data_IF_751939828719
#
_entry.id   IF_751939828719
#
_cell.length_a   1.000
_cell.length_b   1.000
_cell.length_c   1.000
_cell.angle_alpha   90.00
_cell.angle_beta   90.00
_cell.angle_gamma   90.00
#
_symmetry.space_group_name_H-M   'P 1'
#
loop_
_entity.id
_entity.type
_entity.pdbx_description
1 polymer ?
#
# COMPACT_ATOMS: atom_id res chain seq x y z
N UNK A 1 -35.81 60.70 13.04
CA UNK A 1 -36.72 60.20 13.72
C UNK A 1 -36.07 59.00 14.95
N UNK A 2 -36.31 59.43 16.07
CA UNK A 2 -35.70 58.94 17.09
C UNK A 2 -36.01 57.80 17.86
N UNK A 3 -34.88 56.98 18.70
CA UNK A 3 -34.99 55.74 19.39
C UNK A 3 -36.46 55.43 20.36
N UNK A 4 -37.46 56.03 20.45
CA UNK A 4 -38.82 55.82 20.64
C UNK A 4 -39.69 54.91 20.32
N UNK A 5 -39.89 54.95 19.04
CA UNK A 5 -40.24 53.10 18.61
C UNK A 5 -39.58 52.31 19.07
N UNK A 6 -38.64 52.07 19.85
CA UNK A 6 -38.01 50.36 19.88
C UNK A 6 -38.26 50.34 21.26
N UNK A 7 -38.64 51.60 21.92
CA UNK A 7 -39.10 51.27 23.52
C UNK A 7 -40.44 50.77 23.97
N UNK A 8 -41.40 50.71 22.93
CA UNK A 8 -43.14 50.44 23.13
C UNK A 8 -42.88 48.75 22.70
N UNK A 9 -42.75 48.07 22.34
CA UNK A 9 -42.55 47.07 22.09
C UNK A 9 -42.30 46.09 23.51
N UNK A 10 -41.93 46.58 24.53
CA UNK A 10 -40.69 45.21 25.18
C UNK A 10 -41.59 45.39 27.01
N UNK A 11 -42.86 45.85 27.11
CA UNK A 11 -44.14 46.27 27.96
C UNK A 11 -44.61 45.21 28.30
N UNK A 12 -44.83 43.88 29.41
CA UNK A 12 -45.72 43.26 29.85
C UNK A 12 -46.06 42.02 28.94
N UNK A 13 -45.51 40.36 29.38
CA UNK A 13 -46.27 39.62 29.63
C UNK A 13 -47.41 39.78 28.18
N UNK A 14 -47.07 39.14 27.26
CA UNK A 14 -47.84 38.36 26.25
C UNK A 14 -47.21 37.73 25.35
N UNK A 15 -47.80 36.47 25.91
CA UNK A 15 -46.66 35.11 25.50
C UNK A 15 -47.58 35.06 23.78
N UNK A 16 -47.25 35.07 22.58
CA UNK A 16 -47.80 35.19 21.49
C UNK A 16 -47.49 33.95 21.23
N UNK A 17 -47.83 32.78 21.46
CA UNK A 17 -47.62 31.39 21.06
C UNK A 17 -48.62 31.36 19.23
N UNK A 18 -47.76 31.89 18.66
CA UNK A 18 -47.69 32.01 17.09
C UNK A 18 -47.04 30.20 16.81
N UNK A 19 -47.79 29.48 16.54
CA UNK A 19 -47.10 28.26 15.83
C UNK A 19 -46.33 28.66 14.34
N UNK A 20 -45.00 29.04 14.49
CA UNK A 20 -44.03 29.52 13.08
C UNK A 20 -43.96 28.09 12.45
N UNK A 21 -45.22 27.90 11.53
CA UNK A 21 -45.19 26.81 10.52
C UNK A 21 -44.49 27.13 9.46
N UNK A 22 -43.17 27.20 9.53
CA UNK A 22 -42.42 27.19 7.86
C UNK A 22 -42.66 26.71 7.62
N UNK A 23 -43.76 27.15 6.18
CA UNK A 23 -44.19 25.76 5.17
C UNK A 23 -43.03 25.83 4.02
N UNK A 24 -42.43 25.30 4.35
CA UNK A 24 -41.17 24.74 3.43
C UNK A 24 -42.09 23.32 2.04
N UNK A 25 -42.30 24.32 1.06
CA UNK A 25 -43.06 24.07 -0.32
C UNK A 25 -42.23 22.75 -0.76
N UNK A 26 -42.62 21.44 -0.15
CA UNK A 26 -41.66 20.34 -0.68
C UNK A 26 -41.98 19.69 -1.95
N UNK A 27 -41.95 20.57 -3.16
CA UNK A 27 -41.94 20.15 -4.76
C UNK A 27 -40.89 19.70 -5.50
N UNK A 28 -39.53 20.16 -4.89
CA UNK A 28 -38.21 20.15 -5.95
C UNK A 28 -37.44 19.03 -5.19
N UNK A 29 -37.34 17.70 -4.83
CA UNK A 29 -36.18 16.92 -5.54
C UNK A 29 -35.68 16.80 -4.87
N UNK A 30 -35.04 17.16 -3.34
CA UNK A 30 -33.96 16.37 -2.58
C UNK A 30 -35.00 15.13 -1.22
N UNK A 31 -34.53 14.21 -1.83
CA UNK A 31 -34.82 12.67 -0.25
C UNK A 31 -34.33 13.27 0.94
N UNK A 32 -34.69 13.71 1.90
CA UNK A 32 -34.17 13.81 2.84
C UNK A 32 -34.26 12.39 3.75
N UNK A 33 -33.36 11.21 3.43
CA UNK A 33 -33.49 10.02 4.37
C UNK A 33 -32.93 10.62 5.79
N UNK A 34 -33.62 9.56 6.66
CA UNK A 34 -33.91 9.90 7.72
C UNK A 34 -32.64 9.85 8.46
N UNK A 35 -32.12 10.63 9.78
CA UNK A 35 -31.14 11.09 10.56
C UNK A 35 -30.84 9.85 11.45
N UNK A 36 -30.49 8.64 11.45
CA UNK A 36 -30.19 7.33 12.10
C UNK A 36 -29.71 6.55 11.67
N UNK A 37 -28.17 6.89 11.12
CA UNK A 37 -27.42 6.11 10.90
C UNK A 37 -27.58 4.70 9.79
N UNK A 38 -28.87 5.21 9.39
CA UNK A 38 -28.91 3.85 8.40
C UNK A 38 -28.30 3.56 6.78
N UNK A 39 -27.27 4.36 6.88
CA UNK A 39 -26.61 4.03 5.75
C UNK A 39 -24.82 3.71 6.14
N UNK A 40 -24.96 3.73 7.06
CA UNK A 40 -23.29 3.11 7.60
C UNK A 40 -23.14 1.66 7.88
N UNK A 41 -22.46 1.11 8.03
CA UNK A 41 -22.08 -1.26 7.73
C UNK A 41 -22.11 0.22 9.52
N UNK A 42 -22.57 -1.25 10.58
CA UNK A 42 -22.65 -1.58 11.81
C UNK A 42 -20.95 -0.93 12.43
N UNK A 43 -20.47 -0.73 13.20
CA UNK A 43 -19.15 -0.69 13.52
C UNK A 43 -18.47 -2.00 13.60
N UNK A 44 -18.80 -2.91 13.90
CA UNK A 44 -18.20 -4.56 14.53
C UNK A 44 -18.12 -5.13 12.61
N UNK A 45 -19.38 -5.05 11.83
CA UNK A 45 -19.30 -5.20 10.60
C UNK A 45 -18.25 -4.34 9.85
N UNK A 46 -17.86 -3.18 9.54
CA UNK A 46 -17.10 -2.24 9.56
C UNK A 46 -15.15 -2.97 9.50
N UNK A 47 -15.08 -3.12 11.37
CA UNK A 47 -14.30 -3.75 11.38
C UNK A 47 -13.50 -4.49 10.74
N UNK A 48 -14.16 -5.91 10.47
CA UNK A 48 -13.79 -6.95 10.11
C UNK A 48 -13.35 -6.70 8.86
N UNK A 49 -14.43 -6.16 7.98
CA UNK A 49 -14.22 -5.93 6.88
C UNK A 49 -13.03 -5.09 6.51
N UNK A 50 -12.24 -4.07 7.23
CA UNK A 50 -11.18 -3.65 7.15
C UNK A 50 -10.02 -4.25 8.02
N UNK A 51 -10.32 -5.23 8.85
CA UNK A 51 -9.40 -6.54 8.76
C UNK A 51 -9.02 -7.37 7.62
N UNK A 52 -9.95 -8.02 6.78
CA UNK A 52 -10.29 -8.87 5.57
C UNK A 52 -9.07 -7.64 4.47
N UNK A 53 -9.31 -6.69 3.89
CA UNK A 53 -8.78 -5.83 3.56
C UNK A 53 -6.89 -5.35 3.54
N UNK A 54 -6.61 -5.50 4.92
CA UNK A 54 -5.24 -5.68 5.45
C UNK A 54 -5.03 -6.73 5.21
N UNK A 55 -5.25 -7.79 5.75
CA UNK A 55 -4.83 -8.85 5.55
C UNK A 55 -4.52 -9.54 5.07
N UNK A 56 -5.10 -9.14 3.48
CA UNK A 56 -4.96 -10.20 2.35
C UNK A 56 -3.98 -9.51 1.44
N UNK A 57 -3.27 -8.06 1.80
CA UNK A 57 -2.35 -7.06 1.68
C UNK A 57 -0.88 -7.58 1.67
N UNK A 58 0.47 -7.96 1.30
CA UNK A 58 1.67 -9.08 1.27
C UNK A 58 2.26 -7.52 1.87
N UNK A 59 2.44 -6.35 0.86
CA UNK A 59 3.26 -5.28 1.59
C UNK A 59 2.33 -4.64 2.42
N UNK A 60 1.12 -4.46 2.96
CA UNK A 60 0.58 -4.58 4.05
C UNK A 60 1.20 -4.66 5.07
N UNK A 61 2.06 -5.91 5.27
CA UNK A 61 2.38 -6.38 6.22
C UNK A 61 3.79 -6.49 6.64
N UNK A 62 4.80 -5.91 5.62
CA UNK A 62 6.06 -5.57 5.42
C UNK A 62 6.45 -4.07 5.98
N UNK A 63 5.26 -2.88 4.72
CA UNK A 63 5.74 -1.62 5.04
C UNK A 63 5.49 -1.22 6.08
N UNK A 64 5.79 0.20 6.41
CA UNK A 64 5.34 0.97 7.16
C UNK A 64 3.78 1.42 7.32
N UNK A 65 3.08 1.05 7.46
CA UNK A 65 1.52 1.72 7.77
C UNK A 65 1.69 3.02 8.83
N UNK A 66 1.22 4.24 8.16
CA UNK A 66 1.46 5.40 9.08
C UNK A 66 0.04 6.45 8.68
N UNK A 67 -0.62 6.04 10.01
CA UNK A 67 -2.56 6.55 9.83
C UNK A 67 -2.42 8.06 9.73
N UNK A 68 -2.57 8.88 8.31
CA UNK A 68 -2.65 10.34 8.64
C UNK A 68 -3.54 10.85 9.14
N UNK A 69 -4.01 12.16 9.82
CA UNK A 69 -4.72 13.09 10.18
C UNK A 69 -5.07 14.17 8.95
N UNK A 70 -4.11 14.44 8.29
CA UNK A 70 -3.89 15.21 7.32
C UNK A 70 -3.87 14.88 5.97
N UNK A 71 -4.46 15.67 4.75
CA UNK A 71 -4.38 14.73 3.45
C UNK A 71 -2.56 14.62 3.07
N UNK A 72 -1.40 15.73 3.53
CA UNK A 72 -0.66 15.50 3.24
C UNK A 72 0.38 15.78 4.34
N UNK A 73 1.34 14.81 5.07
CA UNK A 73 1.97 14.79 6.07
C UNK A 73 3.48 14.79 6.18
N UNK A 74 4.47 15.53 6.45
CA UNK A 74 5.86 14.99 6.44
C UNK A 74 6.56 14.38 7.29
N UNK A 75 7.27 13.83 7.06
CA UNK A 75 8.13 12.51 7.33
C UNK A 75 9.41 13.16 8.08
N UNK A 76 10.06 13.41 8.85
CA UNK A 76 10.95 14.22 9.82
C UNK A 76 12.34 13.06 9.11
N UNK A 77 13.25 13.46 8.68
CA UNK A 77 14.35 12.31 8.26
C UNK A 77 15.77 13.18 8.87
N UNK A 78 16.40 11.71 9.99
CA UNK A 78 17.61 12.67 10.12
C UNK A 78 18.77 11.60 9.76
N UNK A 79 19.61 12.29 8.89
CA UNK A 79 21.00 11.98 8.46
C UNK A 79 21.97 12.35 8.85
N UNK A 80 22.97 11.33 9.17
CA UNK A 80 24.51 11.45 9.60
C UNK A 80 25.54 10.71 8.74
N UNK A 81 26.40 11.84 8.29
CA UNK A 81 27.44 11.64 6.95
C UNK A 81 27.93 10.15 7.33
N UNK A 82 28.94 9.64 6.29
CA UNK A 82 29.65 8.43 6.50
C UNK A 82 31.03 9.08 7.01
N UNK A 83 31.69 7.89 7.82
CA UNK A 83 33.15 7.98 8.22
C UNK A 83 33.59 9.30 8.76
N UNK A 84 32.97 9.41 10.05
CA UNK A 84 33.03 10.93 10.80
C UNK A 84 34.16 11.14 11.39
N UNK A 85 34.55 10.14 11.99
CA UNK A 85 35.94 10.16 12.66
C UNK A 85 37.63 10.36 11.35
N UNK A 86 38.27 11.39 11.92
CA UNK A 86 39.50 11.88 11.48
C UNK A 86 41.00 11.35 12.69
N UNK A 87 41.67 11.31 12.01
CA UNK A 87 42.85 11.11 12.66
C UNK A 87 43.25 12.60 12.90
N UNK A 88 43.65 12.35 14.54
CA UNK A 88 43.86 13.86 15.68
C UNK A 88 45.30 13.94 15.24
N UNK A 89 45.92 14.80 15.13
CA UNK A 89 47.39 15.10 15.51
C UNK A 89 47.32 15.77 16.62
N UNK A 90 48.70 15.72 17.19
CA UNK A 90 48.69 16.86 18.55
C UNK A 90 49.65 18.12 17.78
N UNK A 91 49.13 19.06 18.92
CA UNK A 91 49.15 20.73 18.40
C UNK A 91 48.45 21.15 17.49
N UNK A 92 47.79 20.78 16.38
CA UNK A 92 46.54 21.14 15.40
C UNK A 92 45.74 21.10 15.72
N UNK A 93 44.83 21.99 15.34
CA UNK A 93 43.28 22.17 15.30
C UNK A 93 42.85 22.10 14.01
N UNK A 94 42.65 20.46 13.09
CA UNK A 94 42.34 20.47 12.47
C UNK A 94 40.68 19.95 12.06
N UNK A 95 40.02 20.45 13.53
CA UNK A 95 38.80 20.09 13.94
C UNK A 95 37.65 20.74 12.98
N UNK A 96 36.83 19.75 12.19
CA UNK A 96 35.33 20.57 11.38
C UNK A 96 34.80 19.35 11.67
N UNK A 97 33.49 20.53 12.18
CA UNK A 97 32.20 19.53 12.86
C UNK A 97 31.46 18.74 11.71
N UNK A 98 30.93 17.50 12.11
CA UNK A 98 30.40 16.60 11.48
C UNK A 98 29.13 17.38 11.23
N UNK A 99 28.35 18.15 10.16
CA UNK A 99 26.98 18.53 10.14
C UNK A 99 25.80 17.28 10.22
N UNK A 100 25.31 17.06 11.25
CA UNK A 100 23.60 16.37 11.30
C UNK A 100 22.55 17.04 10.02
N UNK A 101 21.89 16.35 8.91
CA UNK A 101 21.19 16.69 7.92
C UNK A 101 19.99 16.41 8.28
N UNK A 102 19.25 17.70 7.96
CA UNK A 102 17.42 17.16 8.38
C UNK A 102 16.80 17.41 7.30
N UNK A 103 15.83 16.61 6.49
CA UNK A 103 15.76 16.48 5.57
C UNK A 103 13.85 16.04 5.49
N UNK A 104 13.09 16.91 4.85
CA UNK A 104 11.85 16.13 4.99
C UNK A 104 11.28 15.41 3.45
N UNK A 105 10.10 14.56 3.91
CA UNK A 105 9.24 14.12 2.78
C UNK A 105 8.15 14.24 2.92
N UNK A 106 7.39 14.71 1.79
CA UNK A 106 6.07 14.83 2.31
C UNK A 106 5.42 13.11 1.66
N UNK A 107 4.58 12.88 2.25
CA UNK A 107 3.73 11.79 2.20
C UNK A 107 1.86 12.81 1.71
N UNK A 108 1.63 12.28 0.39
CA UNK A 108 0.41 12.89 0.16
C UNK A 108 -0.35 12.06 -0.18
N UNK A 109 -2.07 11.94 0.29
CA UNK A 109 -2.64 10.76 -0.18
C UNK A 109 -3.35 11.19 -1.20
N UNK A 110 -4.26 10.27 -1.77
CA UNK A 110 -5.68 10.55 -2.77
C UNK A 110 -6.67 9.77 -2.55
N UNK A 111 -8.24 10.53 -2.83
CA UNK A 111 -9.03 9.87 -2.55
C UNK A 111 -9.34 8.35 -3.91
N UNK A 112 -9.38 7.15 -3.24
CA UNK A 112 -10.13 6.58 -4.05
C UNK A 112 -11.34 6.19 -3.49
N UNK A 113 -12.44 5.62 -4.70
CA UNK A 113 -13.51 5.17 -4.93
C UNK A 113 -14.11 3.68 -5.23
N UNK A 114 -14.31 2.92 -4.71
CA UNK A 114 -15.08 1.73 -5.31
C UNK A 114 -16.66 1.57 -5.26
N UNK A 115 -17.29 1.70 -6.09
CA UNK A 115 -18.61 1.35 -6.38
C UNK A 115 -19.30 0.16 -6.95
N UNK A 116 -20.14 -0.92 -5.89
CA UNK A 116 -20.97 -2.13 -6.62
C UNK A 116 -22.35 -1.82 -6.15
N UNK A 117 -23.02 -3.14 -7.17
CA UNK A 117 -24.60 -2.82 -6.74
C UNK A 117 -24.87 -4.11 -6.69
N UNK A 118 -25.89 -4.38 -5.98
CA UNK A 118 -26.85 -6.01 -5.66
C UNK A 118 -28.09 -5.90 -6.26
N UNK A 119 -28.89 -6.57 -7.00
CA UNK A 119 -29.98 -6.49 -7.49
C UNK A 119 -30.72 -7.33 -6.20
N UNK A 120 -32.40 -6.71 -5.87
CA UNK A 120 -32.44 -7.39 -4.58
C UNK A 120 -33.08 -8.99 -4.83
N UNK A 121 -33.94 -9.08 -6.32
CA UNK A 121 -34.13 -10.18 -6.69
C UNK A 121 -33.00 -11.03 -6.58
N UNK A 122 -31.96 -11.01 -6.96
CA UNK A 122 -30.44 -11.76 -6.44
C UNK A 122 -30.29 -12.26 -5.42
N UNK A 123 -30.47 -11.34 -4.02
CA UNK A 123 -31.31 -11.65 -2.66
C UNK A 123 -32.39 -12.11 -2.36
N UNK A 124 -33.58 -12.02 -3.24
CA UNK A 124 -34.60 -13.06 -2.74
C UNK A 124 -34.85 -14.26 -3.39
N UNK A 125 -33.86 -14.89 -4.58
CA UNK A 125 -33.68 -15.85 -5.64
C UNK A 125 -32.65 -16.63 -4.89
N UNK A 126 -31.92 -17.03 -3.57
CA UNK A 126 -30.73 -17.05 -3.12
C UNK A 126 -30.43 -18.32 -2.19
N UNK A 127 -29.94 -19.54 -2.39
CA UNK A 127 -30.21 -20.68 -1.51
C UNK A 127 -28.93 -20.22 0.06
N UNK A 128 -28.30 -19.23 -0.32
CA UNK A 128 -27.52 -18.73 0.73
C UNK A 128 -27.92 -17.98 2.04
N UNK A 129 -29.56 -17.48 1.74
CA UNK A 129 -30.09 -16.50 2.32
C UNK A 129 -29.19 -15.50 2.86
N UNK A 130 -29.31 -14.71 4.20
CA UNK A 130 -28.89 -13.42 4.64
C UNK A 130 -27.41 -13.53 4.37
N UNK A 131 -26.71 -14.47 4.14
CA UNK A 131 -25.42 -14.76 4.38
C UNK A 131 -24.75 -14.67 2.82
N UNK A 132 -25.44 -13.91 2.21
CA UNK A 132 -24.49 -14.06 1.27
C UNK A 132 -24.40 -12.12 0.54
N UNK A 133 -25.42 -11.41 1.61
CA UNK A 133 -24.88 -9.95 1.46
C UNK A 133 -23.44 -9.88 2.20
N UNK A 134 -23.34 -10.63 3.02
CA UNK A 134 -22.03 -10.70 3.49
C UNK A 134 -20.63 -11.48 2.82
N UNK A 135 -21.06 -12.22 2.22
CA UNK A 135 -20.23 -13.40 1.53
C UNK A 135 -19.34 -12.35 0.47
N UNK A 136 -20.48 -11.75 -0.68
CA UNK A 136 -19.71 -10.85 -1.88
C UNK A 136 -19.11 -9.44 -0.73
N UNK A 137 -19.48 -9.05 0.45
CA UNK A 137 -18.90 -7.85 1.27
C UNK A 137 -17.48 -8.86 0.95
N UNK A 138 -17.23 -10.00 1.57
CA UNK A 138 -15.90 -10.19 1.82
C UNK A 138 -14.99 -10.28 0.61
N UNK A 139 -15.48 -10.81 -0.66
CA UNK A 139 -14.88 -11.26 -1.70
C UNK A 139 -14.73 -9.60 -2.27
N UNK A 140 -15.67 -8.55 -2.50
CA UNK A 140 -15.38 -7.07 -2.58
C UNK A 140 -13.95 -6.58 -2.01
N UNK A 141 -14.41 -6.73 -0.37
CA UNK A 141 -13.18 -6.22 0.37
C UNK A 141 -11.48 -6.41 0.06
N UNK A 142 -11.71 -7.97 0.30
CA UNK A 142 -10.43 -8.79 -0.61
C UNK A 142 -9.85 -8.22 -2.11
N UNK A 143 -11.08 -7.98 -2.95
CA UNK A 143 -10.42 -7.23 -4.38
C UNK A 143 -10.00 -6.04 -3.55
N UNK A 144 -10.37 -4.98 -3.52
CA UNK A 144 -10.76 -3.82 -3.43
C UNK A 144 -8.65 -3.74 -2.59
N UNK A 145 -8.50 -4.75 -1.59
CA UNK A 145 -7.28 -4.39 -1.13
C UNK A 145 -5.97 -4.83 -1.90
N UNK A 146 -6.48 -5.72 -3.17
CA UNK A 146 -5.12 -6.10 -3.85
C UNK A 146 -5.39 -4.70 -5.01
N UNK A 147 -6.47 -4.10 -5.13
CA UNK A 147 -6.29 -3.13 -6.64
C UNK A 147 -5.46 -1.99 -5.80
N UNK A 148 -5.61 -1.79 -4.20
CA UNK A 148 -5.26 -0.96 -3.70
C UNK A 148 -3.65 -1.08 -3.31
N UNK A 149 -2.94 -2.57 -3.14
CA UNK A 149 -1.55 -2.72 -3.33
C UNK A 149 -0.80 -2.50 -4.75
N UNK A 150 -1.93 -2.78 -5.74
CA UNK A 150 -1.27 -2.75 -7.48
C UNK A 150 -1.28 -1.47 -7.66
N UNK A 151 -1.46 -0.41 -7.01
CA UNK A 151 -1.91 0.58 -7.22
C UNK A 151 -0.51 1.58 -6.35
N UNK A 152 -0.90 0.70 -5.08
CA UNK A 152 0.46 1.79 -4.47
C UNK A 152 1.85 0.93 -4.73
N UNK A 153 2.14 -0.06 -5.32
CA UNK A 153 3.19 -0.71 -6.24
C UNK A 153 3.48 -0.21 -7.43
N UNK A 154 2.99 -0.62 -8.44
CA UNK A 154 2.75 0.28 -9.77
C UNK A 154 1.73 1.35 -10.50
N UNK A 155 1.43 2.11 -9.33
CA UNK A 155 0.92 3.10 -9.72
C UNK A 155 1.68 4.89 -10.75
N UNK A 156 1.27 4.95 -11.56
CA UNK A 156 2.42 6.18 -12.75
C UNK A 156 1.44 7.00 -12.64
N UNK A 157 1.12 8.09 -12.75
CA UNK A 157 0.74 9.70 -13.03
C UNK A 157 0.60 9.86 -14.74
N UNK A 158 1.63 9.04 -15.11
CA UNK A 158 2.28 9.37 -16.49
C UNK A 158 1.00 8.62 -17.64
N UNK A 159 1.17 7.82 -16.98
CA UNK A 159 -0.52 7.21 -17.91
C UNK A 159 -1.12 7.56 -19.35
N UNK A 160 -1.38 7.34 -19.46
CA UNK A 160 -3.44 8.49 -20.58
C UNK A 160 -4.07 7.14 -20.55
N UNK A 161 -4.23 5.85 -20.11
CA UNK A 161 -5.32 4.97 -19.84
C UNK A 161 -5.25 4.74 -18.14
N UNK A 162 -6.60 4.57 -17.79
CA UNK A 162 -6.76 3.63 -16.11
C UNK A 162 -6.62 5.08 -15.30
N UNK A 163 -7.49 5.11 -15.01
CA UNK A 163 -8.12 6.34 -14.16
C UNK A 163 -7.39 6.46 -12.45
N UNK A 164 -7.18 4.51 -12.05
CA UNK A 164 -6.97 4.17 -10.66
C UNK A 164 -5.12 3.93 -10.92
N UNK A 165 -4.57 3.26 -12.19
CA UNK A 165 -3.16 3.45 -11.32
C UNK A 165 -2.78 4.96 -11.91
N UNK A 166 -3.49 5.82 -12.89
CA UNK A 166 -3.15 7.39 -12.63
C UNK A 166 -3.24 8.17 -11.46
N UNK A 167 -3.77 7.87 -10.19
CA UNK A 167 -4.06 8.58 -8.98
C UNK A 167 -3.13 9.08 -8.43
N UNK A 168 -1.53 8.34 -8.40
CA UNK A 168 -0.67 8.85 -7.97
C UNK A 168 0.64 7.66 -8.01
N UNK A 169 1.90 8.27 -7.92
CA UNK A 169 3.25 7.21 -8.19
C UNK A 169 3.60 6.71 -7.14
N UNK A 170 3.74 5.51 -7.52
CA UNK A 170 3.61 3.97 -6.96
C UNK A 170 5.06 3.88 -6.55
N UNK A 171 5.25 2.77 -5.61
CA UNK A 171 7.38 2.76 -5.19
C UNK A 171 7.80 2.40 -5.72
N UNK A 172 7.19 1.36 -7.33
CA UNK A 172 8.34 1.33 -8.22
C UNK A 172 8.77 2.54 -8.64
N UNK A 173 8.02 3.37 -9.17
CA UNK A 173 8.03 4.37 -10.13
C UNK A 173 9.44 5.32 -9.28
N UNK A 174 8.80 5.68 -7.99
CA UNK A 174 9.57 6.64 -7.09
C UNK A 174 10.88 5.65 -6.74
N UNK A 175 10.62 4.44 -6.86
CA UNK A 175 12.36 3.93 -6.57
C UNK A 175 13.31 4.02 -7.75
N UNK A 176 12.69 4.02 -9.24
CA UNK A 176 13.67 4.19 -10.25
C UNK A 176 13.92 5.32 -10.93
N UNK A 177 12.91 6.52 -9.90
CA UNK A 177 13.63 7.95 -10.06
C UNK A 177 14.66 8.78 -8.76
N UNK A 178 14.50 7.97 -7.84
CA UNK A 178 15.73 8.37 -6.86
C UNK A 178 16.43 8.04 -6.03
N UNK A 179 16.47 6.41 -6.28
CA UNK A 179 17.37 4.98 -5.77
C UNK A 179 18.19 4.92 -7.04
N UNK A 180 19.13 3.58 -6.68
CA UNK A 180 20.23 2.85 -7.55
C UNK A 180 20.00 2.20 -8.62
N UNK A 181 19.74 2.31 -9.74
CA UNK A 181 19.42 2.03 -10.70
C UNK A 181 20.46 1.21 -11.27
N UNK A 182 20.41 -0.24 -11.96
CA UNK A 182 21.17 -0.96 -12.19
C UNK A 182 20.56 -2.07 -13.29
N UNK A 183 20.94 -2.02 -14.76
CA UNK A 183 20.55 -2.12 -16.12
C UNK A 183 21.27 -4.11 -15.91
N UNK A 184 20.01 -4.88 -15.83
CA UNK A 184 20.63 -6.78 -16.35
C UNK A 184 20.54 -6.71 -17.84
N UNK A 185 20.62 -5.75 -18.70
CA UNK A 185 20.51 -5.77 -20.34
C UNK A 185 20.12 -7.30 -20.49
N UNK A 186 18.76 -7.79 -20.08
CA UNK A 186 17.63 -8.87 -20.92
C UNK A 186 18.57 -9.83 -19.86
N UNK A 187 19.69 -10.14 -19.10
CA UNK A 187 20.26 -11.28 -18.66
C UNK A 187 18.78 -12.15 -17.83
N UNK A 188 19.12 -13.40 -17.72
CA UNK A 188 18.16 -14.08 -16.81
C UNK A 188 18.61 -13.83 -15.66
N UNK A 189 17.35 -14.11 -14.24
CA UNK A 189 17.76 -13.97 -13.08
C UNK A 189 18.82 -14.86 -12.71
N UNK A 190 19.87 -14.53 -11.87
CA UNK A 190 20.85 -15.26 -11.46
C UNK A 190 21.93 -14.69 -10.47
N UNK A 191 22.63 -15.23 -9.58
CA UNK A 191 23.65 -14.69 -8.80
C UNK A 191 24.33 -13.80 -9.21
N UNK A 192 24.64 -13.68 -10.35
CA UNK A 192 25.21 -12.05 -10.84
C UNK A 192 24.28 -11.35 -10.73
N UNK A 193 23.17 -10.98 -11.17
CA UNK A 193 21.76 -9.84 -10.91
C UNK A 193 21.58 -9.52 -9.70
N UNK A 194 21.13 -10.75 -8.92
CA UNK A 194 21.51 -10.20 -7.08
C UNK A 194 23.05 -9.87 -6.36
N UNK A 195 24.08 -10.38 -6.59
CA UNK A 195 25.47 -9.43 -6.97
C UNK A 195 25.42 -8.11 -7.24
N UNK A 196 25.08 -7.37 -8.36
CA UNK A 196 25.32 -6.55 -8.69
C UNK A 196 24.13 -5.35 -8.05
N UNK A 197 22.94 -6.03 -7.96
CA UNK A 197 22.25 -5.47 -6.58
C UNK A 197 23.23 -4.84 -5.45
N UNK A 198 23.52 -6.07 -5.01
CA UNK A 198 24.47 -5.73 -3.69
C UNK A 198 25.44 -4.44 -3.66
N UNK A 199 26.28 -4.74 -4.79
CA UNK A 199 27.62 -4.30 -5.36
C UNK A 199 27.01 -2.40 -5.34
N UNK A 200 25.88 -2.03 -5.64
CA UNK A 200 25.21 -0.66 -6.09
C UNK A 200 24.76 -0.62 -4.71
N UNK A 201 24.49 -0.92 -3.64
CA UNK A 201 24.21 -0.07 -2.33
C UNK A 201 24.98 0.43 -1.83
N UNK A 202 25.40 0.88 -1.19
CA UNK A 202 26.18 1.94 -0.09
C UNK A 202 26.37 0.95 1.28
N UNK A 203 27.76 1.36 1.23
CA UNK A 203 28.53 0.31 2.65
C UNK A 203 27.97 0.67 3.91
N UNK A 204 27.42 2.20 3.98
CA UNK A 204 26.47 2.48 5.37
C UNK A 204 25.20 1.15 5.48
N UNK A 205 24.56 0.78 4.47
CA UNK A 205 23.39 0.07 4.60
C UNK A 205 23.76 -1.18 4.31
N UNK A 206 24.98 -1.97 3.75
CA UNK A 206 25.66 -3.06 3.88
C UNK A 206 26.27 -3.79 4.92
N UNK A 207 26.30 -2.81 5.84
CA UNK A 207 26.34 -3.02 8.06
C UNK A 207 25.51 -4.08 8.35
N UNK A 208 23.82 -3.79 7.91
CA UNK A 208 22.75 -4.12 8.52
C UNK A 208 22.03 -5.28 7.28
N UNK A 209 22.88 -5.92 6.59
CA UNK A 209 22.76 -6.84 5.93
C UNK A 209 21.42 -7.53 5.94
N UNK A 210 21.26 -8.20 7.29
CA UNK A 210 20.19 -9.72 7.95
C UNK A 210 18.73 -8.33 8.08
N UNK A 211 18.35 -7.31 7.72
CA UNK A 211 17.41 -6.25 7.72
C UNK A 211 17.26 -6.24 6.47
N UNK A 212 17.83 -6.24 5.60
CA UNK A 212 17.84 -6.51 3.54
C UNK A 212 16.42 -7.63 3.45
N UNK A 213 15.80 -6.92 2.61
CA UNK A 213 14.45 -7.52 1.70
C UNK A 213 15.02 -7.82 0.28
N UNK A 214 14.80 -8.65 -0.78
CA UNK A 214 15.02 -8.55 -1.93
C UNK A 214 13.29 -9.07 -2.40
N UNK A 215 12.97 -7.99 -2.97
CA UNK A 215 11.19 -7.99 -3.48
C UNK A 215 11.29 -8.19 -4.96
N UNK A 216 10.44 -9.32 -5.54
CA UNK A 216 10.42 -9.61 -6.84
C UNK A 216 9.19 -10.31 -7.29
N UNK A 217 8.60 -9.99 -8.52
CA UNK A 217 7.70 -11.06 -8.63
C UNK A 217 7.68 -12.67 -8.52
N UNK A 218 6.32 -12.88 -9.04
CA UNK A 218 6.19 -14.20 -8.76
C UNK A 218 6.89 -15.79 -9.87
N UNK A 219 7.17 -15.07 -11.23
CA UNK A 219 7.88 -15.39 -12.16
C UNK A 219 9.29 -15.71 -12.22
N UNK A 220 9.59 -14.34 -11.71
CA UNK A 220 10.97 -14.33 -11.90
C UNK A 220 11.63 -15.03 -10.79
N UNK A 221 11.15 -15.14 -9.23
CA UNK A 221 11.49 -16.36 -8.30
C UNK A 221 11.56 -17.80 -8.77
N UNK A 222 10.40 -18.29 -9.90
CA UNK A 222 10.51 -19.52 -10.36
C UNK A 222 11.32 -19.67 -11.18
N UNK A 223 11.59 -19.12 -11.93
CA UNK A 223 12.57 -18.61 -12.93
C UNK A 223 13.96 -18.78 -12.32
N UNK A 224 14.17 -18.59 -11.12
CA UNK A 224 15.42 -18.39 -10.62
C UNK A 224 15.55 -19.71 -9.86
N UNK A 225 14.53 -20.27 -8.93
CA UNK A 225 14.56 -21.87 -8.58
C UNK A 225 14.90 -22.70 -9.33
N UNK A 226 14.49 -22.65 -10.62
CA UNK A 226 14.18 -23.21 -11.86
C UNK A 226 15.71 -23.19 -12.35
N UNK A 227 15.83 -22.23 -12.74
CA UNK A 227 17.58 -22.59 -13.29
C UNK A 227 18.71 -23.35 -12.04
N UNK A 228 18.39 -22.67 -10.45
CA UNK A 228 19.12 -23.33 -9.83
C UNK A 228 19.00 -24.84 -9.34
N UNK A 229 17.72 -25.49 -9.78
CA UNK A 229 17.53 -26.79 -9.94
C UNK A 229 18.00 -27.38 -11.02
N UNK A 230 18.47 -26.95 -11.78
CA UNK A 230 19.13 -27.55 -12.81
C UNK A 230 20.50 -27.61 -13.09
N UNK A 231 21.49 -26.66 -12.19
CA UNK A 231 22.43 -27.21 -11.71
C UNK A 231 22.91 -28.19 -11.01
N UNK A 232 22.41 -29.55 -11.19
CA UNK A 232 22.79 -30.64 -10.63
C UNK A 232 24.05 -31.84 -11.02
N UNK A 233 24.30 -31.05 -11.41
CA UNK A 233 25.99 -31.52 -11.90
C UNK A 233 27.09 -31.29 -10.69
N UNK A 234 26.53 -30.56 -9.62
CA UNK A 234 27.53 -30.03 -8.76
C UNK A 234 26.71 -30.11 -6.94
N UNK A 235 25.68 -30.39 -6.63
CA UNK A 235 24.53 -30.60 -5.95
C UNK A 235 23.65 -32.21 -6.31
N UNK A 236 24.21 -32.80 -5.27
CA UNK A 236 23.82 -34.69 -4.75
C UNK A 236 22.32 -34.71 -4.75
N UNK A 237 21.92 -34.97 -5.81
CA UNK A 237 20.36 -34.95 -5.74
C UNK A 237 19.54 -35.96 -4.55
N UNK A 238 20.64 -36.68 -3.76
CA UNK A 238 20.36 -37.17 -2.42
C UNK A 238 20.27 -36.35 -1.47
N UNK A 239 20.75 -34.48 -1.32
CA UNK A 239 20.53 -33.26 -0.34
C UNK A 239 19.03 -33.06 -0.88
N UNK A 240 18.59 -32.94 -1.63
CA UNK A 240 17.31 -32.86 -1.99
C UNK A 240 16.34 -33.83 -1.99
N UNK A 241 16.74 -34.68 -2.25
CA UNK A 241 15.73 -36.53 -1.92
C UNK A 241 15.74 -36.33 -0.41
N UNK A 242 16.68 -36.50 0.47
CA UNK A 242 16.95 -36.53 1.45
C UNK A 242 15.74 -35.73 2.37
N UNK A 243 16.19 -34.14 2.27
CA UNK A 243 14.94 -32.97 2.45
C UNK A 243 13.21 -33.65 2.22
N UNK A 244 13.16 -34.27 1.31
CA UNK A 244 11.62 -34.88 0.71
C UNK A 244 11.19 -35.76 1.55
N UNK A 245 11.98 -37.17 1.63
CA UNK A 245 12.06 -38.25 2.46
C UNK A 245 12.34 -38.63 3.97
N UNK A 246 12.66 -37.29 4.57
CA UNK A 246 13.09 -37.18 6.40
C UNK A 246 11.64 -36.43 6.63
N UNK A 247 11.26 -35.57 6.24
CA UNK A 247 9.64 -35.09 7.05
C UNK A 247 10.19 -34.17 7.68
N UNK A 248 11.49 -33.75 7.98
CA UNK A 248 12.33 -32.65 9.71
C UNK A 248 12.35 -31.36 8.83
N UNK A 249 11.81 -30.35 9.11
CA UNK A 249 11.82 -28.81 8.71
C UNK A 249 13.17 -28.57 9.25
N UNK A 250 14.04 -28.06 8.46
CA UNK A 250 14.89 -26.97 8.56
C UNK A 250 13.76 -25.48 9.69
N UNK A 251 13.95 -25.80 10.50
CA UNK A 251 12.83 -24.63 11.06
C UNK A 251 14.19 -23.59 11.67
N UNK A 252 13.21 -22.20 11.27
CA UNK A 252 13.23 -21.47 12.49
C UNK A 252 11.72 -20.10 12.15
N UNK A 253 10.46 -20.73 11.98
CA UNK A 253 9.34 -20.12 12.47
C UNK A 253 9.26 -19.36 11.26
N UNK A 254 7.79 -18.96 11.13
CA UNK A 254 5.77 -19.23 11.36
C UNK A 254 5.46 -18.64 10.31
N UNK A 255 4.28 -19.00 10.33
CA UNK A 255 3.08 -19.16 8.89
C UNK A 255 2.54 -17.84 8.17
N UNK A 256 2.15 -17.86 7.38
CA UNK A 256 1.23 -16.57 6.19
C UNK A 256 2.92 -15.68 5.79
N UNK A 257 3.89 -16.29 4.96
CA UNK A 257 4.84 -15.86 4.78
C UNK A 257 6.17 -16.32 4.49
N UNK A 258 6.11 -17.49 3.65
CA UNK A 258 6.80 -18.37 3.39
C UNK A 258 8.09 -17.60 2.72
N UNK A 259 9.47 -17.82 3.63
CA UNK A 259 10.97 -17.38 2.57
C UNK A 259 11.79 -18.33 2.44
N UNK A 260 11.97 -18.67 1.84
CA UNK A 260 13.13 -19.58 0.99
C UNK A 260 13.15 -19.29 -0.40
N UNK A 261 14.16 -18.55 -0.82
CA UNK A 261 15.59 -18.74 -0.98
C UNK A 261 16.43 -17.67 -0.45
N UNK A 262 17.20 -17.68 0.27
CA UNK A 262 18.28 -16.41 0.50
C UNK A 262 19.03 -16.51 -0.62
N UNK A 263 19.19 -15.24 -1.12
CA UNK A 263 20.44 -14.74 -2.33
C UNK A 263 21.59 -14.16 -1.45
N UNK A 264 22.71 -14.78 -1.37
CA UNK A 264 23.98 -14.03 -0.32
C UNK A 264 23.29 -14.08 1.36
N UNK A 265 22.54 -14.69 2.10
CA UNK A 265 22.07 -14.53 2.67
C UNK A 265 20.98 -13.44 3.23
N UNK A 266 20.27 -12.64 2.16
CA UNK A 266 19.33 -11.80 2.52
C UNK A 266 18.25 -12.59 1.73
N UNK A 267 16.73 -13.00 2.35
CA UNK A 267 16.17 -13.12 1.94
C UNK A 267 14.96 -12.36 0.64
N UNK A 268 14.83 -13.23 0.14
CA UNK A 268 13.98 -12.77 -1.19
C UNK A 268 12.65 -13.11 -0.74
N UNK A 269 11.35 -12.06 -1.17
CA UNK A 269 10.37 -12.03 -0.59
C UNK A 269 9.63 -12.00 -2.17
N UNK A 270 8.34 -12.59 -2.41
CA UNK A 270 7.41 -12.92 -3.33
C UNK A 270 6.60 -11.44 -3.25
N UNK A 271 6.31 -10.78 -4.30
CA UNK A 271 5.68 -9.48 -4.18
C UNK A 271 4.61 -10.30 -5.66
N UNK A 272 3.64 -10.66 -5.46
CA UNK A 272 2.77 -11.24 -6.43
C UNK A 272 2.22 -10.23 -7.56
N UNK A 273 1.42 -9.21 -6.88
CA UNK A 273 1.41 -8.09 -7.91
C UNK A 273 2.11 -7.07 -8.37
N UNK A 274 3.75 -7.39 -8.32
CA UNK A 274 4.69 -6.71 -9.15
C UNK A 274 4.41 -7.03 -10.13
N UNK A 275 4.49 -5.95 -11.39
CA UNK A 275 4.31 -6.16 -12.94
C UNK A 275 5.68 -6.89 -13.46
N UNK A 276 5.76 -7.51 -13.69
CA UNK A 276 6.59 -8.59 -14.36
C UNK A 276 6.83 -8.18 -15.54
N UNK A 277 6.07 -7.06 -16.40
CA UNK A 277 6.39 -6.70 -17.81
C UNK A 277 6.34 -4.98 -17.95
N UNK A 278 7.94 -4.68 -17.96
CA UNK A 278 7.87 -2.93 -17.23
C UNK A 278 8.49 -2.49 -18.94
N UNK A 279 7.43 -2.63 -19.65
CA UNK A 279 7.66 -1.58 -21.50
C UNK A 279 7.04 -2.41 -22.16
N UNK A 280 7.19 -1.80 -23.62
CA UNK A 280 6.59 -2.73 -24.57
C UNK A 280 6.94 -3.99 -24.71
N UNK A 281 8.26 -4.52 -24.60
CA UNK A 281 8.66 -5.71 -24.75
C UNK A 281 8.38 -6.82 -23.17
N UNK A 282 7.49 -7.60 -24.01
CA UNK A 282 7.11 -8.58 -23.00
C UNK A 282 7.22 -9.12 -21.53
N UNK A 283 8.58 -9.43 -21.49
CA UNK A 283 9.21 -10.38 -20.40
C UNK A 283 10.33 -9.61 -19.32
N UNK A 284 10.44 -8.83 -19.65
CA UNK A 284 11.31 -7.76 -18.71
C UNK A 284 10.53 -7.12 -16.86
N UNK A 285 11.07 -7.77 -15.99
CA UNK A 285 10.61 -7.59 -14.81
C UNK A 285 11.88 -6.68 -14.33
N UNK A 286 11.22 -6.67 -12.56
CA UNK A 286 12.20 -5.99 -11.96
C UNK A 286 12.64 -6.43 -10.50
N UNK A 287 13.77 -5.86 -9.97
CA UNK A 287 14.50 -7.42 -8.69
C UNK A 287 15.01 -5.64 -8.17
N UNK A 288 13.86 -5.16 -6.56
CA UNK A 288 13.90 -4.27 -5.43
C UNK A 288 14.94 -4.97 -4.14
N UNK A 289 15.49 -4.12 -4.44
CA UNK A 289 16.99 -4.72 -2.80
C UNK A 289 16.38 -3.24 -1.74
N UNK A 290 15.79 -3.24 -0.39
CA UNK A 290 15.14 -2.37 0.10
C UNK A 290 15.53 -2.86 1.97
N UNK A 291 15.03 -1.56 2.83
CA UNK A 291 14.23 -2.10 4.32
C UNK A 291 13.03 -2.20 3.52
N UNK A 292 12.29 -3.51 4.65
CA UNK A 292 10.98 -3.66 4.74
C UNK A 292 10.29 -2.07 4.94
N UNK A 293 10.71 -1.67 6.28
CA UNK A 293 10.30 -0.34 6.97
C UNK A 293 10.74 1.19 5.93
N UNK A 294 11.20 1.04 4.96
CA UNK A 294 11.89 1.89 3.87
C UNK A 294 10.43 2.42 3.29
N UNK A 295 9.67 1.60 3.33
CA UNK A 295 8.52 1.96 2.34
C UNK A 295 7.41 2.03 3.29
N UNK A 296 6.90 3.31 3.03
CA UNK A 296 5.92 4.34 3.71
C UNK A 296 4.21 4.29 2.94
N UNK A 297 3.54 3.30 3.61
CA UNK A 297 1.99 3.86 3.12
C UNK A 297 1.75 4.54 4.23
N UNK A 298 0.71 5.62 4.01
CA UNK A 298 0.05 6.61 4.17
C UNK A 298 -1.67 5.82 4.14
N UNK A 299 -2.39 6.04 5.17
CA UNK A 299 -3.70 5.62 4.78
C UNK A 299 -4.23 7.06 5.91
N UNK A 300 -5.52 7.37 5.03
CA UNK A 300 -6.15 8.33 5.80
C UNK A 300 -7.34 8.04 6.02
N UNK A 301 -8.14 8.53 6.97
CA UNK A 301 -9.58 8.02 7.68
C UNK A 301 -9.47 6.46 7.87
N UNK A 302 -10.55 5.88 8.55
CA UNK A 302 -10.71 4.89 8.51
C UNK A 302 -11.57 4.65 7.09
N UNK A 303 -11.81 3.43 6.47
CA UNK A 303 -12.41 3.24 5.36
C UNK A 303 -14.25 2.84 5.56
N UNK A 304 -14.49 4.00 4.65
CA UNK A 304 -16.09 3.80 5.01
C UNK A 304 -17.18 3.23 3.84
N UNK A 305 -17.64 2.58 4.45
CA UNK A 305 -18.77 1.94 3.22
C UNK A 305 -20.13 2.38 3.57
N UNK A 306 -21.00 2.79 2.65
CA UNK A 306 -22.09 3.54 2.40
C UNK A 306 -22.91 2.46 1.95
N UNK A 307 -23.69 1.98 2.24
CA UNK A 307 -24.84 1.28 1.38
C UNK A 307 -26.20 2.12 1.41
N UNK A 308 -26.98 1.92 0.35
CA UNK A 308 -27.97 2.89 0.15
C UNK A 308 -28.86 1.85 -0.65
N UNK A 309 -30.15 1.75 -0.69
CA UNK A 309 -31.34 1.41 -1.51
C UNK A 309 -31.83 2.05 -2.54
N UNK A 310 -31.90 1.91 -3.40
CA UNK A 310 -32.62 2.74 -4.70
C UNK A 310 -33.73 2.20 -5.01
N UNK A 311 -34.82 2.74 -4.67
CA UNK A 311 -36.40 1.91 -5.04
C UNK A 311 -36.70 1.96 -6.24
N UNK A 312 -36.48 2.91 -7.26
CA UNK A 312 -36.72 2.94 -8.31
C UNK A 312 -35.48 1.58 -9.38
N UNK A 313 -34.77 1.14 -9.08
CA UNK A 313 -33.62 0.37 -9.46
C UNK A 313 -34.07 -0.91 -8.87
N UNK A 314 -34.47 -1.10 -7.67
CA UNK A 314 -34.66 -2.33 -6.77
C UNK A 314 -33.45 -3.32 -6.96
N UNK A 315 -32.17 -1.97 -6.21
CA UNK A 315 -30.95 -2.68 -5.94
C UNK A 315 -30.59 -1.69 -4.94
N UNK A 316 -29.46 -2.35 -4.11
CA UNK A 316 -28.52 -1.77 -3.49
C UNK A 316 -27.43 -1.83 -3.60
N UNK A 317 -26.41 -0.33 -3.85
CA UNK A 317 -25.93 0.14 -4.00
C UNK A 317 -24.80 0.26 -2.64
N UNK A 318 -23.36 0.13 -2.85
CA UNK A 318 -22.48 0.21 -1.64
C UNK A 318 -21.53 0.84 -2.58
N UNK A 319 -20.82 2.30 -1.40
CA UNK A 319 -19.73 3.04 -2.21
C UNK A 319 -18.81 3.25 -0.75
N UNK A 320 -17.57 2.69 -1.56
CA UNK A 320 -16.68 2.52 -0.45
C UNK A 320 -15.79 3.64 -0.80
N UNK A 321 -15.61 4.55 0.21
CA UNK A 321 -14.25 5.93 -0.02
C UNK A 321 -12.65 5.50 1.20
N UNK A 322 -11.69 5.41 0.50
CA UNK A 322 -10.42 4.80 0.94
C UNK A 322 -9.32 6.54 0.41
N UNK A 323 -8.55 6.98 1.62
CA UNK A 323 -7.20 7.73 1.19
C UNK A 323 -6.57 7.12 1.35
N UNK A 324 -5.62 6.68 0.74
CA UNK A 324 -3.73 6.07 0.63
C UNK A 324 -3.15 7.06 -0.01
N UNK A 325 -1.85 6.92 -0.02
CA UNK A 325 -0.61 7.26 -0.67
C UNK A 325 0.31 6.19 -0.23
N UNK A 326 1.75 6.94 -0.74
CA UNK A 326 3.04 6.09 -0.46
C UNK A 326 4.09 6.75 -0.71
N UNK A 327 5.27 6.15 -0.35
CA UNK A 327 6.14 7.31 -0.49
C UNK A 327 7.83 5.79 -0.06
N UNK A 328 9.20 6.69 -0.32
CA UNK A 328 10.05 5.89 -0.14
C UNK A 328 10.74 6.79 1.52
N UNK A 329 11.23 6.11 2.39
CA UNK A 329 11.86 6.83 3.09
C UNK A 329 12.73 7.25 3.03
N UNK A 330 14.39 6.47 2.72
CA UNK A 330 15.35 6.93 2.05
C UNK A 330 15.61 6.03 0.59
N UNK A 331 15.82 7.00 -0.41
CA UNK A 331 16.67 6.33 -1.84
C UNK A 331 17.26 6.01 -2.28
N UNK A 332 18.69 6.16 -1.29
CA UNK A 332 20.00 6.14 -1.21
C UNK A 332 19.87 4.45 -0.69
N UNK A 333 18.68 3.89 -0.03
CA UNK A 333 18.37 2.51 0.56
C UNK A 333 18.08 1.53 -0.24
N UNK A 334 17.99 1.86 -1.60
CA UNK A 334 16.98 1.91 -2.59
C UNK A 334 18.12 1.24 -4.02
N UNK A 335 17.82 -0.17 -4.26
CA UNK A 335 18.44 -0.41 -5.35
C UNK A 335 17.48 -1.01 -6.25
N UNK A 336 17.57 -0.72 -7.43
CA UNK A 336 16.11 -1.30 -8.42
C UNK A 336 17.34 -2.07 -9.59
N UNK A 337 17.01 -3.42 -9.92
CA UNK A 337 17.69 -3.97 -10.76
C UNK A 337 16.56 -3.88 -11.66
N UNK A 338 16.47 -3.50 -13.00
CA UNK A 338 15.54 -3.64 -13.81
C UNK A 338 16.09 -3.81 -15.44
N UNK A 339 14.96 -4.58 -16.42
CA UNK A 339 15.22 -5.24 -17.19
C UNK A 339 15.55 -6.51 -17.09
N UNK A 340 15.13 -7.68 -16.35
CA UNK A 340 15.47 -8.73 -16.02
C UNK A 340 14.90 -9.58 -16.77
N UNK A 341 15.12 -10.80 -17.84
CA UNK A 341 14.69 -11.22 -18.51
C UNK A 341 14.09 -12.65 -17.51
N UNK A 342 12.28 -12.09 -17.95
CA UNK A 342 11.53 -13.41 -17.28
C UNK A 342 11.45 -14.78 -18.55
N UNK A 343 11.33 -15.83 -18.20
CA UNK A 343 11.16 -17.05 -18.85
C UNK A 343 9.90 -16.85 -19.16
N UNK A 344 9.84 -17.67 -20.90
CA UNK A 344 8.26 -17.83 -20.95
C UNK A 344 7.72 -18.95 -20.98
#
# INVERSE_FOLDING_TARGET
>A
MSNELLAKAAAADATLTGSMVGAADPSDGIHVGSEGKGGLLNPEQSARFLDYMFDATVVGKLARTVRMRADTTEIDRIGVGEKLMKLASEAENTGTNAGVTFSKISLTTKKLRLDWELSTESLEDNIEGADLEDHIARLMATQAGNDLEDVVLNGDTSLSSDNLYKAFDGIVKIAKANGHVVDADGAAVSRAVFNSALKALPRKYKQRRPDLRFLSGSNLIQDYLYSTSQNIQNVNPQDIAASIIRGETAGLGGPAGFTAPFAFGIPIVEVPLLKETQGEDANLGDIHLTFPNNVVIGIKRDVTVYRFFWPKKDSIEYTMYTRVGCQIEQADAWVVVKNVQVAS
#
